data_IF_549486335662
#
_entry.id   IF_549486335662
#
_cell.length_a   1.000
_cell.length_b   1.000
_cell.length_c   1.000
_cell.angle_alpha   90.00
_cell.angle_beta   90.00
_cell.angle_gamma   90.00
#
_symmetry.space_group_name_H-M   'P 1'
#
loop_
_entity.id
_entity.type
_entity.pdbx_description
1 polymer ?
#
# COMPACT_ATOMS: atom_id res chain seq x y z
N UNK A 1 -33.27 -27.96 20.39
CA UNK A 1 -33.47 -28.48 18.76
C UNK A 1 -32.53 -27.24 18.19
N UNK A 2 -31.52 -27.95 17.90
CA UNK A 2 -30.55 -27.07 16.76
C UNK A 2 -30.78 -27.61 15.75
N UNK A 3 -30.91 -26.62 14.56
CA UNK A 3 -31.74 -26.61 13.17
C UNK A 3 -29.76 -26.79 12.33
N UNK A 4 -29.61 -27.35 12.35
CA UNK A 4 -28.52 -27.23 11.20
C UNK A 4 -28.52 -26.48 9.91
N UNK A 5 -27.52 -26.07 9.90
CA UNK A 5 -27.60 -24.46 8.83
C UNK A 5 -26.76 -25.63 7.68
N UNK A 6 -26.87 -25.43 6.40
CA UNK A 6 -25.83 -26.47 5.18
C UNK A 6 -25.18 -25.22 4.85
N UNK A 7 -24.26 -25.88 5.34
CA UNK A 7 -22.90 -25.11 4.62
C UNK A 7 -23.28 -25.18 2.71
N UNK A 8 -23.28 -23.92 2.34
CA UNK A 8 -23.46 -24.10 0.77
C UNK A 8 -22.10 -22.99 0.29
N UNK A 9 -21.83 -23.23 -0.92
CA UNK A 9 -21.58 -22.44 -1.51
C UNK A 9 -19.85 -22.08 -0.94
N UNK A 10 -19.00 -22.59 -1.72
CA UNK A 10 -17.39 -22.78 -2.13
C UNK A 10 -17.53 -21.90 -3.38
N UNK A 11 -17.69 -20.26 -3.48
CA UNK A 11 -17.55 -19.40 -4.34
C UNK A 11 -16.04 -19.82 -4.87
N UNK A 12 -16.13 -19.44 -6.55
CA UNK A 12 -14.80 -20.21 -7.55
C UNK A 12 -14.18 -18.52 -6.67
N UNK A 13 -13.20 -19.12 -6.13
CA UNK A 13 -11.94 -18.13 -5.93
C UNK A 13 -11.04 -18.07 -7.06
N UNK A 14 -11.64 -16.62 -7.76
CA UNK A 14 -11.34 -16.29 -8.74
C UNK A 14 -9.65 -15.90 -8.34
N UNK A 15 -8.89 -16.51 -8.91
CA UNK A 15 -7.51 -15.80 -8.01
C UNK A 15 -6.83 -14.81 -8.83
N UNK A 16 -7.17 -13.62 -7.91
CA UNK A 16 -6.79 -12.30 -8.26
C UNK A 16 -5.49 -12.06 -8.48
N UNK A 17 -5.02 -11.39 -9.92
CA UNK A 17 -3.94 -11.23 -10.42
C UNK A 17 -2.39 -10.79 -9.38
N UNK A 18 -2.84 -10.08 -8.67
CA UNK A 18 -1.64 -9.68 -7.59
C UNK A 18 -0.88 -10.66 -6.70
N UNK A 19 -2.09 -11.73 -6.50
CA UNK A 19 -1.66 -13.04 -5.74
C UNK A 19 -0.61 -14.48 -7.01
N UNK A 20 -0.67 -13.99 -7.84
CA UNK A 20 0.12 -14.96 -8.86
C UNK A 20 1.31 -14.41 -9.32
N UNK A 21 1.23 -13.04 -9.34
CA UNK A 21 2.35 -11.95 -9.16
C UNK A 21 3.95 -12.20 -8.20
N UNK A 22 2.85 -12.16 -7.10
CA UNK A 22 3.71 -12.46 -5.96
C UNK A 22 4.33 -14.12 -5.73
N UNK A 23 3.70 -15.22 -5.96
CA UNK A 23 4.24 -16.57 -6.31
C UNK A 23 5.42 -16.53 -7.46
N UNK A 24 5.02 -15.58 -8.54
CA UNK A 24 6.34 -15.86 -9.59
C UNK A 24 7.65 -15.51 -9.67
N UNK A 25 7.62 -13.90 -8.58
CA UNK A 25 8.57 -13.22 -8.03
C UNK A 25 9.42 -14.04 -6.71
N UNK A 26 8.19 -14.62 -6.12
CA UNK A 26 8.66 -15.57 -4.29
C UNK A 26 9.85 -16.93 -5.08
N UNK A 27 9.82 -17.34 -6.61
CA UNK A 27 10.94 -18.29 -6.44
C UNK A 27 12.54 -17.74 -6.59
N UNK A 28 12.63 -16.88 -5.84
CA UNK A 28 14.31 -16.48 -5.77
C UNK A 28 14.17 -15.43 -4.58
N UNK A 29 13.05 -15.17 -3.69
CA UNK A 29 12.98 -14.45 -2.90
C UNK A 29 13.18 -15.64 -1.56
N UNK A 30 14.55 -15.41 -0.50
CA UNK A 30 14.09 -16.66 0.61
C UNK A 30 13.86 -15.80 1.90
N UNK A 31 13.54 -16.53 3.10
CA UNK A 31 12.56 -15.63 3.91
C UNK A 31 13.64 -14.70 4.59
N UNK A 32 14.72 -15.14 4.83
CA UNK A 32 16.29 -14.08 5.16
C UNK A 32 15.67 -12.38 4.21
N UNK A 33 15.14 -12.75 3.42
CA UNK A 33 14.66 -11.22 2.24
C UNK A 33 14.12 -10.79 2.59
N UNK A 34 12.89 -11.50 2.83
CA UNK A 34 11.67 -11.39 3.04
C UNK A 34 11.48 -10.56 4.73
N UNK A 35 11.77 -11.08 5.50
CA UNK A 35 11.99 -10.32 7.04
C UNK A 35 12.78 -9.15 6.35
N UNK A 36 14.05 -8.86 6.35
CA UNK A 36 14.26 -7.91 6.14
C UNK A 36 13.72 -6.61 5.19
N UNK A 37 12.93 -6.47 4.40
CA UNK A 37 12.03 -6.44 3.86
C UNK A 37 10.91 -5.95 4.74
N UNK A 38 10.19 -6.66 5.93
CA UNK A 38 9.33 -6.37 6.84
C UNK A 38 10.28 -5.22 7.51
N UNK A 39 11.14 -5.60 7.76
CA UNK A 39 12.52 -5.00 9.03
C UNK A 39 12.44 -3.51 8.36
N UNK A 40 12.80 -3.26 7.14
CA UNK A 40 12.75 -1.86 6.46
C UNK A 40 11.39 -0.93 6.62
N UNK A 41 10.37 -1.63 6.59
CA UNK A 41 8.85 -1.26 6.87
C UNK A 41 8.89 -0.52 8.50
N UNK A 42 8.91 -1.97 8.88
CA UNK A 42 8.68 -2.07 10.45
C UNK A 42 9.74 -0.25 11.10
N UNK A 43 11.52 -0.45 10.43
CA UNK A 43 11.92 0.84 10.85
C UNK A 43 11.22 2.37 10.23
N UNK A 44 11.17 2.47 9.54
CA UNK A 44 9.96 3.36 8.81
C UNK A 44 9.16 3.85 9.82
N UNK A 45 7.74 3.11 10.06
CA UNK A 45 6.83 3.04 10.61
C UNK A 45 7.46 3.91 12.56
N UNK A 46 8.17 3.06 12.70
CA UNK A 46 8.78 3.20 14.41
C UNK A 46 9.54 4.52 14.43
N UNK A 47 10.19 4.80 13.48
CA UNK A 47 10.92 6.17 12.79
C UNK A 47 9.81 7.18 13.08
N UNK A 48 8.45 6.92 12.32
CA UNK A 48 7.64 7.93 11.60
C UNK A 48 6.86 8.33 13.11
N UNK A 49 6.45 7.19 13.43
CA UNK A 49 5.82 7.95 14.83
C UNK A 49 7.08 8.08 15.91
N UNK A 50 7.75 7.43 16.48
CA UNK A 50 8.74 8.24 17.25
C UNK A 50 9.14 9.60 16.66
N UNK A 51 9.49 10.03 15.86
CA UNK A 51 9.98 11.70 15.68
C UNK A 51 8.65 12.60 15.50
N UNK A 52 7.28 12.07 15.05
CA UNK A 52 5.59 12.47 15.08
C UNK A 52 5.56 12.76 16.63
N UNK A 53 5.82 12.09 16.73
CA UNK A 53 5.22 11.98 18.46
C UNK A 53 5.64 12.75 19.60
N UNK A 54 7.14 13.08 18.83
CA UNK A 54 8.38 14.54 19.54
C UNK A 54 8.05 15.38 19.09
N UNK A 55 7.61 15.52 17.91
CA UNK A 55 7.33 17.10 16.82
C UNK A 55 6.04 17.73 17.16
N UNK A 56 5.19 16.57 17.39
CA UNK A 56 3.91 17.22 17.75
C UNK A 56 3.33 16.58 19.10
N UNK A 57 2.88 17.57 20.20
CA UNK A 57 2.22 17.49 21.50
C UNK A 57 0.93 17.09 21.60
N UNK A 58 0.63 16.87 22.33
CA UNK A 58 -0.68 15.80 22.58
C UNK A 58 -1.94 17.70 21.94
N UNK A 59 -1.61 18.91 22.57
CA UNK A 59 -2.23 20.25 22.14
C UNK A 59 -2.12 20.18 20.76
N UNK A 60 -1.22 20.35 20.14
CA UNK A 60 -1.44 20.01 18.53
C UNK A 60 -2.59 19.16 17.67
N UNK A 61 -2.17 17.83 18.21
CA UNK A 61 -3.50 16.90 17.74
C UNK A 61 -4.93 17.34 18.09
N UNK A 62 -5.06 17.78 19.16
CA UNK A 62 -6.41 18.32 19.62
C UNK A 62 -6.71 19.80 18.43
N UNK A 63 -5.91 20.77 18.33
CA UNK A 63 -5.59 21.87 18.04
C UNK A 63 -6.17 21.90 16.39
N UNK A 64 -5.44 20.29 15.86
CA UNK A 64 -5.68 19.87 14.79
C UNK A 64 -7.43 18.81 14.74
N UNK A 65 -8.12 19.12 15.58
CA UNK A 65 -8.79 18.47 15.46
C UNK A 65 -9.08 17.03 16.40
N UNK A 66 -8.65 16.48 16.05
CA UNK A 66 -8.13 15.13 17.03
C UNK A 66 -8.18 15.29 18.77
N UNK A 67 -8.46 14.38 19.10
CA UNK A 67 -8.96 13.76 20.63
C UNK A 67 -7.58 13.88 21.16
N UNK A 68 -7.75 14.10 22.68
CA UNK A 68 -6.75 13.46 23.60
C UNK A 68 -6.31 11.72 23.65
N UNK A 69 -7.46 11.57 23.66
CA UNK A 69 -7.38 9.92 23.56
C UNK A 69 -6.79 9.02 22.32
N UNK A 70 -6.88 10.16 21.05
CA UNK A 70 -6.44 9.80 20.10
C UNK A 70 -4.93 9.79 20.27
N UNK A 71 -4.12 10.67 20.81
CA UNK A 71 -3.04 11.30 21.02
C UNK A 71 -2.19 10.39 21.82
N UNK A 72 -3.08 9.64 22.59
CA UNK A 72 -2.28 8.70 23.99
C UNK A 72 -1.98 7.15 22.64
N UNK A 73 -3.58 7.20 22.56
CA UNK A 73 -3.39 5.84 21.66
C UNK A 73 -2.52 5.33 20.18
N UNK A 74 -2.14 6.87 19.80
CA UNK A 74 -0.79 7.04 18.72
C UNK A 74 0.63 6.23 19.54
N UNK A 75 0.39 6.72 20.88
CA UNK A 75 1.61 6.54 22.03
C UNK A 75 1.67 4.63 21.38
N UNK A 76 0.62 3.99 21.99
CA UNK A 76 0.82 2.77 21.96
C UNK A 76 0.86 1.87 20.65
N UNK A 77 0.70 2.93 19.52
CA UNK A 77 0.80 2.23 18.12
C UNK A 77 2.11 2.46 17.92
N UNK A 78 2.95 3.56 18.72
CA UNK A 78 4.35 3.96 18.09
C UNK A 78 5.17 2.43 19.04
N UNK A 79 4.67 1.84 20.16
CA UNK A 79 5.38 0.88 21.10
C UNK A 79 4.93 -0.25 20.03
N UNK A 80 3.69 -0.64 19.49
CA UNK A 80 4.07 -1.58 18.69
C UNK A 80 4.95 -1.84 17.64
N UNK A 81 4.75 -0.98 17.11
CA UNK A 81 5.94 -0.94 16.16
C UNK A 81 7.44 -0.94 16.10
N UNK A 82 7.29 -0.35 17.27
CA UNK A 82 8.75 -1.08 18.49
C UNK A 82 8.93 -1.82 18.44
N UNK A 83 8.05 -2.81 19.04
CA UNK A 83 7.75 -4.61 19.58
C UNK A 83 8.26 -5.30 17.68
N UNK A 84 7.39 -4.94 17.07
CA UNK A 84 7.66 -5.33 15.32
C UNK A 84 9.07 -5.27 15.31
N UNK A 85 9.51 -4.28 14.85
CA UNK A 85 10.99 -3.91 14.79
C UNK A 85 12.03 -4.85 15.64
N UNK A 86 11.89 -4.99 17.15
CA UNK A 86 12.83 -5.64 17.85
C UNK A 86 12.10 -7.58 17.21
N UNK A 87 11.37 -7.53 17.44
CA UNK A 87 10.92 -9.35 16.95
C UNK A 87 11.59 -9.65 15.80
N UNK A 88 11.47 -8.70 14.73
CA UNK A 88 11.91 -8.87 13.02
C UNK A 88 13.29 -9.04 12.94
N UNK A 89 14.20 -7.98 13.90
CA UNK A 89 15.87 -7.85 14.47
C UNK A 89 16.37 -8.95 15.14
N UNK A 90 15.63 -9.20 16.14
CA UNK A 90 16.19 -10.90 16.91
C UNK A 90 15.68 -12.02 16.21
N UNK A 91 15.13 -12.00 15.13
CA UNK A 91 14.65 -13.15 14.79
C UNK A 91 15.53 -13.44 13.35
N UNK A 92 16.17 -12.57 12.79
CA UNK A 92 17.26 -11.90 11.96
C UNK A 92 18.14 -12.43 12.40
N UNK A 93 19.37 -11.48 13.55
CA UNK A 93 20.07 -11.55 14.34
C UNK A 93 21.47 -10.65 13.52
N UNK A 94 22.27 -11.28 12.98
CA UNK A 94 23.39 -10.70 12.41
C UNK A 94 23.31 -10.88 11.19
N UNK A 95 21.88 -11.20 10.68
CA UNK A 95 21.48 -10.61 9.14
C UNK A 95 20.57 -9.71 8.85
N UNK A 96 20.25 -9.21 10.25
CA UNK A 96 19.43 -7.71 10.17
C UNK A 96 20.02 -6.60 9.26
N UNK A 97 19.30 -6.05 8.36
CA UNK A 97 19.85 -4.81 7.72
C UNK A 97 19.89 -4.17 8.67
N UNK A 98 20.83 -3.29 8.23
CA UNK A 98 21.05 -2.04 9.21
C UNK A 98 19.99 -0.99 8.86
N UNK A 99 19.46 -0.29 10.15
CA UNK A 99 18.34 0.92 10.00
C UNK A 99 18.73 1.84 8.83
N UNK A 100 17.95 2.35 7.53
CA UNK A 100 17.74 3.39 6.87
C UNK A 100 17.87 4.75 7.32
N UNK A 101 18.21 5.72 6.83
CA UNK A 101 17.77 6.80 7.18
C UNK A 101 16.19 7.38 6.57
N UNK A 102 15.65 8.07 7.38
CA UNK A 102 13.84 8.48 6.79
C UNK A 102 13.83 9.98 6.81
N UNK A 103 12.98 10.73 5.87
CA UNK A 103 12.83 11.81 6.12
C UNK A 103 11.35 11.90 6.20
N UNK A 104 10.60 12.46 6.39
CA UNK A 104 9.27 12.78 6.72
C UNK A 104 8.10 14.18 6.14
N UNK A 105 7.56 14.13 4.91
CA UNK A 105 7.18 15.40 4.50
C UNK A 105 6.19 16.10 5.14
N UNK A 106 5.94 16.14 6.64
CA UNK A 106 4.56 16.62 7.82
C UNK A 106 5.19 17.47 8.12
N UNK A 107 4.52 18.75 8.40
CA UNK A 107 4.68 19.85 8.68
C UNK A 107 3.56 20.09 10.00
N UNK A 108 2.33 19.64 9.98
CA UNK A 108 1.67 19.37 11.11
C UNK A 108 0.90 18.24 11.71
N UNK A 109 0.11 18.26 12.66
CA UNK A 109 -0.47 17.48 13.18
C UNK A 109 -1.53 16.49 12.23
N UNK A 110 -2.03 17.30 12.10
CA UNK A 110 -3.01 16.58 10.68
C UNK A 110 -2.62 15.92 9.26
N UNK A 111 -1.06 16.67 8.73
CA UNK A 111 -0.69 16.13 8.01
C UNK A 111 0.49 14.65 8.48
N UNK A 112 0.67 14.62 9.57
CA UNK A 112 0.75 13.62 10.43
C UNK A 112 0.15 12.58 10.62
N UNK A 113 -0.99 12.78 10.92
CA UNK A 113 -1.86 12.03 10.98
C UNK A 113 -2.48 11.31 9.50
N UNK A 114 -2.96 12.06 8.37
CA UNK A 114 -2.99 11.51 7.22
C UNK A 114 -1.55 10.13 6.48
N UNK A 115 -0.52 10.69 6.55
CA UNK A 115 0.74 10.44 6.25
C UNK A 115 0.41 9.14 7.20
N UNK A 116 0.21 8.74 8.27
CA UNK A 116 0.06 7.63 9.38
C UNK A 116 -0.92 6.47 8.75
N UNK A 117 -2.18 6.74 8.31
CA UNK A 117 -3.23 6.40 7.81
C UNK A 117 -2.68 5.55 6.61
N UNK A 118 -1.57 6.56 5.64
CA UNK A 118 -1.22 5.78 4.43
C UNK A 118 -0.19 4.80 4.75
N UNK A 119 1.02 4.89 5.66
CA UNK A 119 2.02 3.95 5.99
C UNK A 119 1.37 2.49 6.90
N UNK A 120 0.13 2.88 7.06
CA UNK A 120 -0.39 1.56 8.06
C UNK A 120 -1.16 0.57 7.05
N UNK A 121 -1.99 1.27 6.33
CA UNK A 121 -2.37 0.81 5.07
C UNK A 121 -1.24 0.09 3.95
N UNK A 122 -0.30 0.92 3.66
CA UNK A 122 1.06 0.13 3.32
C UNK A 122 1.54 -0.79 3.67
N UNK A 123 1.58 -1.01 4.87
CA UNK A 123 2.34 -2.24 5.87
C UNK A 123 1.09 -2.97 5.43
N UNK A 124 -0.14 -2.87 5.85
CA UNK A 124 -1.13 -4.22 5.48
C UNK A 124 -0.70 -4.57 4.28
N UNK A 125 -0.87 -3.82 3.07
CA UNK A 125 -0.74 -4.45 1.70
C UNK A 125 0.67 -5.19 1.80
N UNK A 126 1.96 -5.12 2.34
CA UNK A 126 2.81 -5.66 2.36
C UNK A 126 3.22 -6.73 3.08
N UNK A 127 2.54 -7.12 3.91
CA UNK A 127 2.51 -7.91 4.99
C UNK A 127 1.57 -9.05 4.03
N UNK A 128 0.27 -8.78 3.45
CA UNK A 128 -0.74 -9.30 2.68
C UNK A 128 0.18 -10.00 1.69
N UNK A 129 0.60 -9.11 1.18
CA UNK A 129 1.16 -9.53 -0.72
C UNK A 129 2.82 -10.73 -0.23
N UNK A 130 3.36 -10.43 0.75
CA UNK A 130 4.27 -11.04 1.09
C UNK A 130 3.95 -12.78 1.42
N UNK A 131 3.08 -13.13 2.47
CA UNK A 131 2.47 -13.96 2.98
C UNK A 131 2.89 -15.40 1.81
N UNK A 132 2.77 -15.20 0.79
CA UNK A 132 2.44 -16.49 0.06
C UNK A 132 3.58 -16.85 -0.77
N UNK A 133 4.97 -16.01 -0.07
CA UNK A 133 6.16 -16.25 -0.37
C UNK A 133 7.48 -16.68 0.98
N UNK A 134 6.76 -16.79 1.99
CA UNK A 134 7.37 -16.91 3.06
C UNK A 134 6.72 -18.82 3.30
N UNK A 135 8.37 -19.38 3.59
CA UNK A 135 8.42 -20.68 3.10
C UNK A 135 8.08 -21.29 4.71
N UNK A 136 9.04 -20.22 6.18
CA UNK A 136 9.23 -21.12 7.15
C UNK A 136 7.13 -20.71 7.84
N UNK A 137 7.05 -21.59 8.70
CA UNK A 137 5.69 -21.53 9.14
C UNK A 137 5.47 -20.81 10.21
N UNK A 138 6.85 -20.40 11.13
CA UNK A 138 6.70 -19.62 12.54
C UNK A 138 6.30 -18.36 12.37
N UNK A 139 7.15 -18.13 11.24
CA UNK A 139 7.45 -16.81 10.68
C UNK A 139 6.05 -16.36 9.75
N UNK A 140 5.41 -17.27 9.29
CA UNK A 140 4.36 -16.68 8.03
C UNK A 140 3.16 -16.71 9.54
N UNK A 141 3.05 -16.91 10.74
CA UNK A 141 2.33 -17.09 11.60
C UNK A 141 2.63 -15.88 12.38
N UNK A 142 3.78 -15.25 12.48
CA UNK A 142 4.38 -14.08 13.51
C UNK A 142 3.95 -13.14 12.13
N UNK A 143 4.14 -12.63 10.93
CA UNK A 143 4.01 -12.20 9.94
C UNK A 143 2.34 -11.69 10.49
N UNK A 144 1.46 -12.81 9.85
CA UNK A 144 0.13 -12.87 10.25
C UNK A 144 -0.69 -12.12 11.20
N UNK A 145 0.40 -12.41 12.62
CA UNK A 145 0.32 -11.51 13.47
C UNK A 145 0.18 -10.23 13.65
N UNK A 146 1.72 -9.73 13.02
CA UNK A 146 1.90 -8.11 12.95
C UNK A 146 0.86 -7.78 11.49
N UNK A 147 0.75 -8.64 10.56
CA UNK A 147 -0.35 -8.09 9.46
C UNK A 147 -1.87 -7.42 10.19
N UNK A 148 -2.35 -8.65 11.14
CA UNK A 148 -3.73 -7.92 11.71
C UNK A 148 -3.61 -6.70 12.83
N UNK A 149 -2.47 -6.70 13.28
CA UNK A 149 -2.25 -5.02 14.15
C UNK A 149 -2.29 -3.67 12.92
N UNK A 150 -1.65 -4.10 12.21
CA UNK A 150 -1.36 -3.09 10.66
C UNK A 150 -2.94 -2.95 10.32
N UNK A 151 -3.90 -3.76 10.41
CA UNK A 151 -5.14 -3.36 9.89
C UNK A 151 -5.78 -2.97 10.71
N UNK A 152 -5.62 -3.04 12.21
CA UNK A 152 -6.45 -2.36 13.11
C UNK A 152 -5.83 -0.97 13.09
N UNK A 153 -4.91 -0.67 13.29
CA UNK A 153 -3.58 0.76 13.21
C UNK A 153 -4.67 1.25 12.05
N UNK A 154 -4.46 0.85 10.83
CA UNK A 154 -4.60 2.17 9.69
C UNK A 154 -6.52 1.88 9.49
N UNK A 155 -7.26 1.07 10.32
CA UNK A 155 -8.82 1.45 10.51
C UNK A 155 -8.83 2.41 11.30
N UNK A 156 -8.39 2.35 12.58
CA UNK A 156 -8.35 2.95 13.51
C UNK A 156 -7.87 5.03 12.90
N UNK A 157 -7.07 4.94 12.43
CA UNK A 157 -6.66 6.40 11.72
C UNK A 157 -7.57 6.66 11.06
N UNK A 158 -8.25 5.62 9.61
CA UNK A 158 -8.66 6.19 8.81
C UNK A 158 -9.99 6.70 9.22
N UNK A 159 -10.52 6.19 10.68
CA UNK A 159 -11.42 6.58 11.40
C UNK A 159 -11.37 8.13 12.01
N UNK A 160 -10.17 8.30 12.54
CA UNK A 160 -9.88 9.28 13.19
C UNK A 160 -9.79 10.56 12.02
N UNK A 161 -9.44 10.34 10.69
CA UNK A 161 -9.38 11.34 9.19
C UNK A 161 -10.79 11.25 9.00
N UNK A 162 -11.98 11.06 9.43
CA UNK A 162 -13.29 10.89 8.86
C UNK A 162 -13.45 10.04 7.73
N UNK A 163 -12.36 9.22 7.02
CA UNK A 163 -12.90 8.10 6.62
C UNK A 163 -13.39 6.64 6.45
N UNK A 164 -13.72 6.24 5.71
CA UNK A 164 -14.23 4.85 6.15
C UNK A 164 -13.53 4.05 6.60
N UNK A 165 -13.60 3.41 7.62
CA UNK A 165 -12.60 2.36 8.08
C UNK A 165 -12.54 0.98 8.10
N UNK A 166 -13.74 0.59 6.89
CA UNK A 166 -14.11 -0.20 6.48
C UNK A 166 -14.13 -0.40 4.50
N UNK A 167 -13.51 0.20 3.85
CA UNK A 167 -13.87 0.73 2.48
C UNK A 167 -13.90 -0.16 1.82
N UNK A 168 -13.36 -1.38 1.98
CA UNK A 168 -13.64 -2.77 0.83
C UNK A 168 -13.59 -4.16 2.09
N UNK A 169 -14.12 -5.26 1.60
CA UNK A 169 -13.79 -6.82 2.24
C UNK A 169 -13.07 -7.16 2.22
N UNK A 170 -11.84 -6.59 1.40
CA UNK A 170 -10.54 -7.45 1.25
C UNK A 170 -9.28 -6.69 1.39
N UNK A 171 -8.45 -6.43 1.75
CA UNK A 171 -7.61 -5.62 2.07
C UNK A 171 -6.26 -5.99 0.29
N UNK A 172 -5.67 -4.74 -0.02
CA UNK A 172 -5.31 -5.00 -1.02
C UNK A 172 -3.94 -5.59 -0.72
N UNK A 173 -3.48 -6.57 -1.82
CA UNK A 173 -2.42 -7.43 -1.48
C UNK A 173 -1.35 -6.69 -2.72
N UNK A 174 0.28 -6.26 -2.13
CA UNK A 174 1.43 -5.89 -2.80
C UNK A 174 2.46 -6.75 -3.16
N UNK A 175 3.09 -7.00 -4.86
CA UNK A 175 3.99 -7.20 -4.26
C UNK A 175 5.38 -6.19 -3.78
N UNK A 176 6.58 -6.81 -4.12
CA UNK A 176 7.71 -5.85 -3.43
C UNK A 176 8.60 -5.40 -3.93
N UNK A 177 8.27 -5.31 -4.87
CA UNK A 177 9.14 -4.03 -5.52
C UNK A 177 7.90 -3.03 -5.58
N UNK A 178 6.38 -2.83 -5.97
CA UNK A 178 5.32 -2.12 -5.83
C UNK A 178 5.56 -1.25 -3.94
N UNK A 179 5.47 -1.65 -3.30
CA UNK A 179 6.03 -1.53 -1.93
C UNK A 179 6.82 -1.14 -1.53
N UNK A 180 7.82 -1.36 -2.03
CA UNK A 180 9.59 -0.95 -1.98
C UNK A 180 9.88 0.61 -2.41
N UNK A 181 8.76 0.97 -3.40
CA UNK A 181 8.81 2.37 -4.58
C UNK A 181 7.91 2.96 -3.82
N UNK A 182 6.92 2.36 -3.07
CA UNK A 182 6.91 3.50 -2.19
C UNK A 182 7.13 4.06 -0.82
N UNK A 183 8.08 2.95 -0.26
CA UNK A 183 9.04 3.44 0.98
C UNK A 183 10.20 4.12 0.37
N UNK A 184 10.59 3.92 -0.80
CA UNK A 184 11.73 4.83 -1.36
C UNK A 184 11.56 6.32 -1.09
N UNK A 185 10.53 6.72 -1.42
CA UNK A 185 10.03 8.11 -1.20
C UNK A 185 10.38 8.52 -0.21
N UNK A 186 10.90 7.73 1.10
CA UNK A 186 10.83 8.26 2.48
C UNK A 186 12.53 8.20 3.31
N UNK A 187 12.94 7.43 2.07
CA UNK A 187 14.01 6.27 2.71
C UNK A 187 15.73 6.09 1.86
N UNK A 188 16.39 6.94 2.45
CA UNK A 188 18.05 7.24 1.91
C UNK A 188 18.48 5.85 3.00
N UNK A 189 18.52 4.38 1.75
CA UNK A 189 19.39 3.37 2.12
C UNK A 189 20.76 3.72 2.41
N UNK A 190 21.31 3.22 2.98
CA UNK A 190 22.81 3.18 3.65
C UNK A 190 23.39 2.91 2.80
N UNK A 191 24.64 3.38 2.74
CA UNK A 191 26.04 2.73 1.64
C UNK A 191 25.91 1.13 1.69
N UNK A 192 25.98 0.28 1.22
CA UNK A 192 26.10 -0.87 1.32
C UNK A 192 25.39 -1.96 1.65
N UNK A 193 23.85 -1.48 2.06
CA UNK A 193 22.62 -2.52 2.02
C UNK A 193 22.31 -2.50 0.65
N UNK A 194 21.85 -4.15 0.86
CA UNK A 194 21.52 -4.81 -0.61
C UNK A 194 20.06 -5.48 -0.09
N UNK A 195 19.56 -4.91 -0.54
CA UNK A 195 18.24 -5.68 -0.84
C UNK A 195 17.36 -6.22 -2.30
N UNK A 196 17.43 -7.40 -2.30
CA UNK A 196 16.70 -7.50 -3.83
C UNK A 196 15.76 -7.16 -4.67
N UNK A 197 15.12 -5.70 -3.88
CA UNK A 197 14.29 -5.05 -4.50
C UNK A 197 14.27 -3.90 -5.28
N UNK A 198 13.70 -3.37 -6.30
CA UNK A 198 14.02 -2.37 -6.83
C UNK A 198 12.53 -1.04 -6.45
N UNK A 199 12.99 0.05 -6.95
CA UNK A 199 11.64 0.69 -6.71
C UNK A 199 11.85 1.51 -8.33
N UNK A 200 10.44 1.26 -8.75
CA UNK A 200 9.87 1.81 -10.09
C UNK A 200 10.19 3.36 -10.09
N UNK A 201 10.27 4.26 -11.36
CA UNK A 201 10.54 5.49 -11.48
C UNK A 201 8.94 6.02 -11.23
N UNK A 202 9.09 7.28 -10.10
CA UNK A 202 8.36 7.92 -9.54
C UNK A 202 6.83 8.58 -10.03
N UNK A 203 6.15 8.30 -9.56
CA UNK A 203 3.84 8.44 -10.40
C UNK A 203 3.86 9.30 -9.49
N UNK A 204 3.21 10.47 -10.09
CA UNK A 204 2.40 11.29 -9.18
C UNK A 204 0.90 11.57 -9.73
N UNK A 205 -0.21 11.45 -9.17
CA UNK A 205 -1.59 11.66 -9.35
C UNK A 205 -2.26 12.75 -9.44
N UNK A 206 -3.10 12.98 -9.82
CA UNK A 206 -4.17 14.62 -9.80
C UNK A 206 -5.64 13.75 -10.59
N UNK A 207 -6.12 14.02 -9.49
CA UNK A 207 -8.03 14.13 -9.95
C UNK A 207 -8.14 15.59 -10.92
N UNK A 208 -9.30 15.08 -11.71
CA UNK A 208 -9.83 15.86 -12.79
C UNK A 208 -11.03 16.59 -11.94
N UNK A 209 -11.83 16.14 -10.74
CA UNK A 209 -12.48 16.51 -9.91
C UNK A 209 -12.44 18.16 -9.05
N UNK A 210 -13.51 18.69 -9.42
CA UNK A 210 -12.87 19.95 -8.98
C UNK A 210 -13.01 20.80 -7.37
N UNK A 211 -13.06 18.81 -6.09
CA UNK A 211 -12.20 19.44 -5.30
C UNK A 211 -11.56 18.32 -5.15
N UNK A 212 -10.75 18.14 -6.12
CA UNK A 212 -9.80 17.00 -5.58
C UNK A 212 -9.59 15.79 -5.56
N UNK A 213 -11.03 15.04 -5.67
CA UNK A 213 -11.22 14.11 -4.59
C UNK A 213 -11.28 12.95 -6.25
N UNK A 214 -10.51 11.61 -5.60
CA UNK A 214 -10.74 10.47 -7.00
C UNK A 214 -11.76 9.99 -6.28
N UNK A 215 -13.05 10.16 -7.64
CA UNK A 215 -14.46 9.20 -7.10
C UNK A 215 -14.41 8.46 -8.72
N UNK A 216 -14.39 7.01 -8.01
CA UNK A 216 -15.14 5.51 -8.42
C UNK A 216 -16.14 5.75 -9.53
N UNK A 217 -15.94 5.39 -10.87
CA UNK A 217 -16.68 5.81 -11.85
C UNK A 217 -16.85 7.19 -12.18
N UNK A 218 -16.51 8.18 -11.68
CA UNK A 218 -16.49 9.64 -12.20
C UNK A 218 -15.04 10.31 -12.21
N UNK A 219 -14.78 10.98 -13.20
CA UNK A 219 -13.81 11.77 -13.62
C UNK A 219 -12.57 11.13 -14.43
N UNK A 220 -11.92 11.71 -14.04
CA UNK A 220 -10.16 11.09 -15.02
C UNK A 220 -9.28 11.58 -14.06
N UNK A 221 -8.21 10.43 -13.87
CA UNK A 221 -6.93 10.52 -13.06
C UNK A 221 -5.52 10.63 -13.95
N UNK A 222 -4.84 11.78 -13.68
CA UNK A 222 -4.28 12.20 -14.75
C UNK A 222 -2.79 11.76 -14.12
N UNK A 223 -1.76 11.12 -14.72
CA UNK A 223 -0.84 10.27 -14.15
C UNK A 223 0.40 11.37 -14.34
N UNK A 224 1.52 11.75 -13.82
CA UNK A 224 2.74 12.38 -14.47
C UNK A 224 4.47 11.71 -14.09
N UNK A 225 4.91 10.87 -14.95
CA UNK A 225 5.83 9.73 -14.37
C UNK A 225 7.05 10.33 -14.05
N UNK A 226 7.88 10.31 -13.55
CA UNK A 226 9.10 11.08 -13.25
C UNK A 226 10.44 11.14 -14.70
N UNK A 227 11.02 11.63 -14.70
CA UNK A 227 11.52 11.92 -15.87
C UNK A 227 12.88 10.97 -16.03
N UNK A 228 13.32 10.09 -14.99
CA UNK A 228 13.45 9.07 -15.49
C UNK A 228 12.90 7.72 -15.79
N UNK A 229 11.44 7.81 -15.93
CA UNK A 229 10.68 6.62 -16.57
C UNK A 229 11.13 6.42 -17.91
N UNK A 230 11.19 5.00 -18.42
CA UNK A 230 11.49 4.29 -19.98
C UNK A 230 10.29 5.16 -20.73
N UNK A 231 11.13 5.52 -21.89
CA UNK A 231 10.04 6.10 -23.34
C UNK A 231 9.58 4.60 -23.01
N UNK A 232 7.84 5.24 -23.56
CA UNK A 232 7.01 4.29 -23.72
C UNK A 232 6.74 4.59 -25.58
N UNK A 233 6.77 3.57 -26.23
CA UNK A 233 6.05 2.80 -27.10
C UNK A 233 4.81 1.84 -27.33
N UNK A 234 3.78 2.62 -27.54
CA UNK A 234 2.78 1.50 -27.90
C UNK A 234 1.93 1.93 -26.56
N UNK A 235 0.23 0.91 -26.46
CA UNK A 235 -0.19 1.73 -25.60
C UNK A 235 0.03 1.56 -24.01
N UNK A 236 -0.51 2.55 -23.43
CA UNK A 236 -0.70 2.37 -22.45
C UNK A 236 -1.77 2.40 -20.96
N UNK A 237 -1.43 1.40 -19.86
CA UNK A 237 -2.49 0.90 -19.08
C UNK A 237 -2.43 1.84 -18.17
N UNK A 238 -3.49 2.69 -17.12
CA UNK A 238 -3.75 2.62 -15.45
C UNK A 238 -3.76 1.69 -15.23
N UNK A 239 -3.48 1.11 -14.04
CA UNK A 239 -3.50 -0.27 -13.20
C UNK A 239 -3.89 -0.18 -11.84
N UNK A 240 -5.18 -0.48 -11.67
CA UNK A 240 -5.33 -0.02 -10.40
C UNK A 240 -5.89 -1.17 -9.67
N UNK A 241 -5.24 -1.09 -8.41
CA UNK A 241 -5.42 -2.58 -7.75
C UNK A 241 -6.20 -1.74 -6.11
N UNK A 242 -7.55 -2.37 -6.35
CA UNK A 242 -8.50 -2.33 -4.84
C UNK A 242 -8.93 -3.76 -3.92
N UNK A 243 -8.79 -3.97 -3.02
CA UNK A 243 -8.80 -5.35 -2.44
C UNK A 243 -7.82 -6.35 -3.71
N UNK A 244 -9.28 -7.16 -3.70
CA UNK A 244 -8.80 -8.52 -4.81
C UNK A 244 -9.27 -7.87 -5.87
N UNK A 245 -9.47 -6.79 -6.76
CA UNK A 245 -9.35 -6.41 -8.00
C UNK A 245 -8.01 -5.53 -8.77
N UNK A 246 -8.59 -5.92 -9.80
CA UNK A 246 -7.54 -4.94 -11.05
C UNK A 246 -7.97 -4.31 -11.95
N UNK A 247 -8.21 -3.30 -12.16
CA UNK A 247 -8.09 -2.36 -13.07
C UNK A 247 -7.79 -2.25 -13.95
N UNK A 248 -7.90 -2.12 -15.37
CA UNK A 248 -6.82 -1.78 -16.32
C UNK A 248 -7.72 -0.96 -17.21
N UNK A 249 -7.28 0.35 -16.92
CA UNK A 249 -7.87 1.31 -17.66
C UNK A 249 -6.86 1.86 -18.72
N UNK A 250 -7.36 1.95 -20.46
CA UNK A 250 -6.24 2.74 -21.17
C UNK A 250 -6.11 3.73 -20.67
N UNK A 251 -4.77 4.03 -20.88
CA UNK A 251 -4.37 5.60 -20.75
C UNK A 251 -4.17 6.25 -21.68
N UNK A 252 -4.65 7.52 -21.86
CA UNK A 252 -4.20 8.32 -23.53
C UNK A 252 -2.85 9.26 -22.66
N UNK A 253 -1.61 9.74 -24.06
CA UNK A 253 -1.00 10.32 -23.62
C UNK A 253 -1.31 11.88 -23.60
N UNK A 254 -1.32 12.80 -22.51
CA UNK A 254 -1.66 14.00 -22.81
C UNK A 254 -0.66 15.35 -22.29
N UNK A 255 0.80 14.68 -22.96
CA UNK A 255 1.75 15.28 -22.72
C UNK A 255 3.05 14.63 -22.81
N UNK A 256 4.37 15.45 -22.45
CA UNK A 256 5.40 14.86 -22.13
C UNK A 256 5.54 14.23 -20.52
N UNK A 257 5.53 12.68 -20.72
CA UNK A 257 5.05 12.23 -19.46
C UNK A 257 4.00 12.02 -19.00
N UNK A 258 2.95 12.62 -19.37
CA UNK A 258 1.55 12.59 -18.77
C UNK A 258 0.63 11.86 -19.13
N UNK A 259 -0.06 11.32 -18.79
CA UNK A 259 -0.91 10.35 -19.03
C UNK A 259 -2.44 10.56 -18.52
N UNK A 260 -3.42 10.56 -18.83
CA UNK A 260 -4.71 10.36 -18.22
C UNK A 260 -5.74 9.40 -18.51
N UNK A 261 -6.19 8.96 -17.54
CA UNK A 261 -7.18 7.67 -17.52
C UNK A 261 -8.30 7.80 -16.73
N UNK A 262 -9.82 7.06 -17.03
CA UNK A 262 -10.73 7.54 -16.35
C UNK A 262 -10.67 6.95 -14.97
N UNK A 263 -11.34 6.79 -14.00
CA UNK A 263 -11.46 6.51 -12.80
C UNK A 263 -12.26 5.16 -13.11
N UNK A 264 -12.04 4.31 -13.19
CA UNK A 264 -12.56 2.95 -12.71
C UNK A 264 -14.11 2.77 -12.08
N UNK A 265 -14.93 2.37 -12.25
CA UNK A 265 -16.41 2.33 -11.46
C UNK A 265 -16.74 1.02 -11.13
N UNK A 266 -17.95 0.82 -10.38
CA UNK A 266 -18.81 -0.67 -10.73
C UNK A 266 -18.62 -1.41 -11.84
N UNK A 267 -18.81 -2.72 -11.93
CA UNK A 267 -18.90 -3.22 -13.07
C UNK A 267 -18.10 -3.04 -14.44
N UNK A 268 -16.57 -2.48 -14.02
CA UNK A 268 -15.57 -1.65 -15.35
C UNK A 268 -14.96 -3.27 -16.07
N UNK A 269 -14.62 -4.24 -15.22
CA UNK A 269 -14.41 -5.31 -15.94
C UNK A 269 -15.48 -6.35 -16.13
N UNK A 270 -16.18 -6.65 -15.18
CA UNK A 270 -17.40 -7.53 -15.37
C UNK A 270 -18.61 -7.15 -14.44
N UNK A 271 -19.85 -7.69 -14.49
CA UNK A 271 -20.75 -7.34 -14.19
C UNK A 271 -20.75 -7.88 -12.27
N UNK A 272 -21.06 -7.26 -11.63
CA UNK A 272 -20.84 -7.67 -9.92
C UNK A 272 -19.66 -7.23 -9.48
N UNK A 273 -18.51 -7.10 -10.26
CA UNK A 273 -17.17 -6.29 -9.91
C UNK A 273 -17.68 -4.92 -8.78
N UNK A 274 -17.17 -4.78 -7.67
CA UNK A 274 -17.01 -3.77 -7.16
C UNK A 274 -16.38 -2.18 -7.52
N UNK A 275 -17.35 -1.38 -7.00
CA UNK A 275 -16.00 0.22 -7.42
C UNK A 275 -15.22 -0.34 -6.51
N UNK A 276 -13.57 0.32 -6.94
CA UNK A 276 -12.84 0.76 -6.16
C UNK A 276 -12.36 1.93 -4.74
N UNK A 277 -12.42 1.65 -3.86
CA UNK A 277 -12.58 2.12 -2.94
C UNK A 277 -11.17 2.19 -1.57
N UNK A 278 -10.99 3.41 -0.55
CA UNK A 278 -10.31 3.15 0.20
C UNK A 278 -8.74 3.69 -0.63
N UNK A 279 -7.76 2.92 0.30
CA UNK A 279 -6.54 3.26 -0.15
C UNK A 279 -6.28 2.44 -1.57
N UNK A 280 -6.76 2.81 -2.52
CA UNK A 280 -6.12 2.70 -4.09
C UNK A 280 -4.88 2.82 -4.75
N UNK A 281 -4.09 1.63 -4.62
CA UNK A 281 -2.81 1.76 -6.03
C UNK A 281 -2.89 1.91 -6.89
N UNK A 282 -2.04 2.52 -7.48
CA UNK A 282 -2.11 2.79 -9.06
C UNK A 282 -0.62 2.61 -9.90
N UNK A 283 -0.51 2.45 -10.95
CA UNK A 283 0.59 2.47 -11.91
C UNK A 283 0.40 2.43 -13.40
N UNK A 284 1.66 3.41 -14.26
CA UNK A 284 1.42 2.70 -15.49
C UNK A 284 1.88 1.63 -15.91
N UNK A 285 1.68 0.83 -17.08
CA UNK A 285 2.00 -0.60 -17.39
C UNK A 285 1.70 -0.75 -18.96
N UNK A 286 2.54 -1.52 -19.65
CA UNK A 286 1.83 -1.99 -20.91
C UNK A 286 1.32 -2.95 -21.21
N UNK A 287 0.99 -3.61 -19.87
CA UNK A 287 -0.09 -5.09 -19.45
C UNK A 287 -1.47 -4.31 -20.06
N UNK A 288 -2.42 -5.13 -20.83
CA UNK A 288 -3.41 -4.31 -20.78
C UNK A 288 -4.94 -5.43 -20.28
N UNK A 289 -4.06 -6.25 -19.34
CA UNK A 289 -5.17 -7.33 -18.12
C UNK A 289 -5.69 -8.56 -18.87
N UNK A 290 -4.99 -8.38 -20.18
CA UNK A 290 -6.22 -9.89 -21.14
C UNK A 290 -4.84 -10.73 -21.68
N UNK A 291 -3.80 -10.01 -22.09
CA UNK A 291 -2.90 -10.78 -22.60
C UNK A 291 -1.78 -11.06 -21.76
N UNK A 292 -1.73 -9.46 -21.22
CA UNK A 292 -0.80 -9.89 -20.58
C UNK A 292 -1.12 -8.91 -18.82
N UNK A 293 -0.58 -9.73 -17.73
CA UNK A 293 -0.48 -9.00 -16.48
C UNK A 293 0.65 -7.86 -15.77
N UNK A 294 0.24 -6.84 -15.38
CA UNK A 294 1.15 -6.00 -14.99
C UNK A 294 1.93 -6.56 -13.66
N UNK A 295 3.48 -6.53 -14.27
CA UNK A 295 4.36 -7.50 -13.21
C UNK A 295 5.73 -5.98 -13.66
N UNK A 296 7.05 -6.74 -12.58
CA UNK A 296 7.76 -5.55 -12.58
C UNK A 296 8.66 -5.34 -14.14
N UNK A 297 8.36 -6.05 -14.85
CA UNK A 297 9.01 -5.64 -16.67
C UNK A 297 8.20 -4.63 -17.16
N UNK A 298 6.95 -5.18 -17.12
CA UNK A 298 5.78 -4.38 -17.94
C UNK A 298 5.18 -2.55 -17.36
N UNK A 299 6.21 -3.06 -15.86
CA UNK A 299 5.64 -1.43 -15.00
C UNK A 299 6.58 -0.41 -15.23
N UNK A 300 5.64 0.60 -16.27
CA UNK A 300 6.60 1.87 -16.71
C UNK A 300 7.07 3.36 -15.47
N UNK A 301 6.07 3.35 -14.42
CA UNK A 301 5.83 3.73 -13.63
C UNK A 301 5.29 3.74 -12.34
N UNK A 302 5.39 3.96 -11.22
CA UNK A 302 4.32 3.65 -9.91
C UNK A 302 5.43 3.62 -8.69
N UNK A 303 4.40 3.63 -7.48
CA UNK A 303 3.08 3.40 -7.11
C UNK A 303 2.99 4.79 -6.91
N UNK A 304 1.32 5.15 -7.31
CA UNK A 304 1.25 6.14 -6.24
C UNK A 304 -0.12 5.51 -5.81
N UNK A 305 -0.65 6.58 -4.52
CA UNK A 305 -1.79 6.26 -3.89
C UNK A 305 -3.06 7.22 -4.35
N UNK A 306 -4.52 6.52 -3.75
CA UNK A 306 -5.47 7.34 -4.41
C UNK A 306 -6.55 7.14 -2.77
N UNK A 307 -6.68 8.17 -2.05
CA UNK A 307 -8.00 7.54 -1.61
C UNK A 307 -9.17 7.86 -2.08
N UNK A 308 -9.79 6.87 -2.16
CA UNK A 308 -11.40 6.90 -3.10
C UNK A 308 -12.41 6.74 -1.71
N UNK A 309 -13.28 7.39 -1.46
CA UNK A 309 -14.46 7.64 -0.66
C UNK A 309 -15.34 6.50 -1.24
N UNK A 310 -16.09 6.00 -0.50
CA UNK A 310 -17.01 4.84 -0.90
C UNK A 310 -18.13 5.80 -1.24
N UNK A 311 -18.49 6.84 -0.87
CA UNK A 311 -19.56 8.32 -1.59
C UNK A 311 -18.98 9.23 -1.98
N UNK A 312 -19.54 9.62 -3.26
CA UNK A 312 -19.00 10.82 -3.63
C UNK A 312 -20.02 12.48 -4.22
#
# INVERSE_FOLDING_TARGET
MFRSIPLLCLASLAAAAPLEEAKKASSQIGDIEILNYALTLEYLERKFYTEGLKNYTANDFTSAGFSRDFYDKLTRVRDDEKSHVKFLATALGSKAIAEPHFSFPVNNAHDFVGLAGVLEGVGVSAYLGAAASISNKDYLSAAGSILTVEARHASYIRAALGEDPFPTPYDTPLGFNPVFSLAAGFTTVAPGTKLPFKAFPTLSVTSSNKNGKFCAGKGSVTFKKGKDSPATSGKVYAVFYSGQQTYYVPAESSGSNTYTAMMPGENYNSKGEPAPAGQVYALLSTADGKESKANDENTIAGVAILEVPLRC
#
